data_IF_381316880885
#
_entry.id   IF_381316880885
#
_cell.length_a   1.000
_cell.length_b   1.000
_cell.length_c   1.000
_cell.angle_alpha   90.00
_cell.angle_beta   90.00
_cell.angle_gamma   90.00
#
_symmetry.space_group_name_H-M   'P 1'
#
loop_
_entity.id
_entity.type
_entity.pdbx_description
1 polymer ?
#
# COMPACT_ATOMS: atom_id res chain seq x y z
N UNK A 1 13.74 -27.17 8.89
CA UNK A 1 14.57 -25.45 9.76
C UNK A 1 14.32 -24.48 8.83
N UNK A 2 12.52 -24.07 9.34
CA UNK A 2 12.73 -22.97 8.59
C UNK A 2 13.53 -21.73 9.10
N UNK A 3 14.40 -20.69 8.32
CA UNK A 3 14.84 -19.60 8.61
C UNK A 3 14.02 -18.87 8.58
N UNK A 4 13.68 -18.25 9.83
CA UNK A 4 12.94 -16.96 10.28
C UNK A 4 13.35 -15.53 9.54
N UNK A 5 13.03 -15.91 8.66
CA UNK A 5 13.52 -14.27 7.62
C UNK A 5 13.14 -13.03 8.33
N UNK A 6 13.64 -12.07 8.54
CA UNK A 6 13.20 -11.18 9.29
C UNK A 6 13.07 -10.06 8.54
N UNK A 7 11.35 -9.56 8.74
CA UNK A 7 10.74 -8.46 7.70
C UNK A 7 11.42 -8.04 6.46
N UNK A 8 12.82 -7.69 7.81
CA UNK A 8 13.84 -6.22 7.40
C UNK A 8 14.67 -7.30 6.11
N UNK A 9 14.93 -8.27 6.16
CA UNK A 9 16.05 -8.64 5.21
C UNK A 9 14.76 -8.53 3.69
N UNK A 10 13.53 -9.19 3.75
CA UNK A 10 12.71 -9.68 2.54
C UNK A 10 12.39 -7.80 2.19
N UNK A 11 12.40 -6.59 2.82
CA UNK A 11 12.20 -5.21 2.54
C UNK A 11 13.74 -5.19 1.44
N UNK A 12 14.74 -5.35 2.13
CA UNK A 12 15.97 -5.21 1.59
C UNK A 12 15.90 -5.95 -0.13
N UNK A 13 15.69 -7.17 0.00
CA UNK A 13 15.78 -7.38 -1.54
C UNK A 13 14.67 -7.14 -2.48
N UNK A 14 13.84 -6.24 -2.01
CA UNK A 14 12.85 -6.10 -3.16
C UNK A 14 12.94 -4.40 -2.91
N UNK A 15 13.67 -3.19 -2.63
CA UNK A 15 13.84 -2.28 -2.75
C UNK A 15 15.39 -2.38 -3.91
N UNK A 16 16.28 -3.26 -3.64
CA UNK A 16 17.61 -3.81 -4.26
C UNK A 16 16.56 -4.27 -6.35
N UNK A 17 15.89 -5.18 -5.73
CA UNK A 17 15.11 -5.08 -6.90
C UNK A 17 14.72 -3.81 -7.65
N UNK A 18 13.51 -3.19 -6.91
CA UNK A 18 12.65 -2.11 -7.76
C UNK A 18 13.77 -1.16 -7.93
N UNK A 19 14.62 -0.73 -7.11
CA UNK A 19 15.91 0.24 -7.65
C UNK A 19 16.66 -0.46 -8.56
N UNK A 20 17.09 -1.49 -8.74
CA UNK A 20 17.76 -1.88 -10.42
C UNK A 20 16.79 -2.21 -11.25
N UNK A 21 15.65 -2.00 -11.35
CA UNK A 21 14.85 -1.59 -12.22
C UNK A 21 14.78 0.02 -12.80
N UNK A 22 14.90 0.94 -11.27
CA UNK A 22 14.83 2.16 -11.95
C UNK A 22 16.34 2.72 -12.90
N UNK A 23 17.02 2.14 -12.28
CA UNK A 23 18.56 2.25 -12.69
C UNK A 23 18.39 2.26 -13.99
N UNK A 24 18.41 0.92 -14.20
CA UNK A 24 17.98 0.32 -15.64
C UNK A 24 16.94 1.33 -16.35
N UNK A 25 16.06 2.15 -16.31
CA UNK A 25 15.39 2.63 -16.84
C UNK A 25 15.79 4.02 -17.28
N UNK A 26 16.43 4.66 -16.55
CA UNK A 26 17.91 5.56 -16.39
C UNK A 26 18.50 5.08 -17.90
N UNK A 27 19.57 4.41 -17.76
CA UNK A 27 20.20 3.51 -18.56
C UNK A 27 19.29 3.66 -19.86
N UNK A 28 18.30 3.47 -19.99
CA UNK A 28 17.80 2.98 -21.73
C UNK A 28 17.39 4.38 -21.75
N UNK A 29 16.70 5.46 -21.14
CA UNK A 29 16.34 6.76 -21.72
C UNK A 29 17.60 7.47 -21.62
N UNK A 30 18.59 7.09 -21.47
CA UNK A 30 20.35 8.18 -21.43
C UNK A 30 20.23 9.19 -20.31
N UNK A 31 19.44 9.04 -19.45
CA UNK A 31 19.72 9.87 -18.33
C UNK A 31 20.21 9.17 -16.95
N UNK A 32 21.79 9.11 -17.20
CA UNK A 32 22.83 8.65 -16.49
C UNK A 32 23.22 9.43 -15.14
N UNK A 33 23.07 10.78 -15.65
CA UNK A 33 23.03 11.73 -14.21
C UNK A 33 22.76 11.32 -13.10
N UNK A 34 21.40 11.01 -13.52
CA UNK A 34 20.27 10.68 -12.46
C UNK A 34 20.51 9.43 -11.68
N UNK A 35 21.54 8.92 -12.02
CA UNK A 35 21.79 7.41 -11.27
C UNK A 35 22.44 7.66 -10.00
N UNK A 36 23.67 8.17 -9.71
CA UNK A 36 24.15 8.43 -8.66
C UNK A 36 23.10 9.20 -7.39
N UNK A 37 22.35 9.70 -7.79
CA UNK A 37 21.09 10.18 -6.55
C UNK A 37 20.67 9.30 -6.53
N UNK A 38 19.94 8.39 -6.72
CA UNK A 38 19.09 6.88 -6.29
C UNK A 38 19.99 5.46 -6.19
N UNK A 39 21.33 5.81 -6.26
CA UNK A 39 22.11 4.37 -6.11
C UNK A 39 23.37 4.24 -5.06
N UNK A 40 23.37 5.58 -4.66
CA UNK A 40 24.62 5.88 -4.15
C UNK A 40 24.29 6.12 -2.70
N UNK A 41 25.49 5.49 -1.44
CA UNK A 41 25.12 5.79 -0.18
C UNK A 41 25.14 7.18 -0.02
N UNK A 42 24.47 8.04 0.55
CA UNK A 42 24.18 9.12 1.32
C UNK A 42 25.80 10.07 1.03
N UNK A 43 27.31 9.49 1.33
CA UNK A 43 28.30 9.82 1.40
C UNK A 43 28.80 10.38 -0.13
N UNK A 44 27.90 9.65 -1.10
CA UNK A 44 28.81 10.39 -2.67
C UNK A 44 28.24 11.53 -3.33
N UNK A 45 26.78 12.02 -2.11
CA UNK A 45 26.68 13.30 -2.97
C UNK A 45 27.23 14.24 -3.40
N UNK A 46 28.96 14.20 -2.49
CA UNK A 46 29.80 15.08 -3.35
C UNK A 46 29.97 15.75 -4.50
N UNK A 47 29.13 14.41 -5.60
CA UNK A 47 29.33 15.30 -7.20
C UNK A 47 28.04 16.02 -7.44
N UNK A 48 27.13 16.35 -6.93
CA UNK A 48 26.23 17.25 -6.73
C UNK A 48 26.74 18.94 -6.68
N UNK A 49 27.58 18.87 -6.07
CA UNK A 49 27.98 20.47 -6.19
C UNK A 49 28.39 21.18 -7.42
N UNK A 50 28.54 20.48 -8.33
CA UNK A 50 28.88 21.65 -9.54
C UNK A 50 28.33 21.94 -10.49
N UNK A 51 26.88 21.43 -10.47
CA UNK A 51 25.88 21.63 -11.69
C UNK A 51 25.08 22.00 -10.83
N UNK A 52 24.85 23.47 -11.61
CA UNK A 52 23.79 24.75 -11.00
C UNK A 52 22.70 25.02 -12.09
N UNK A 53 22.47 24.05 -13.05
CA UNK A 53 21.70 23.68 -14.05
C UNK A 53 20.33 23.61 -13.85
N UNK A 54 19.56 24.73 -13.60
CA UNK A 54 17.81 24.38 -13.06
C UNK A 54 17.56 22.62 -13.52
N UNK A 55 17.50 22.79 -15.01
CA UNK A 55 17.17 21.88 -15.95
C UNK A 55 17.50 20.25 -14.96
N UNK A 56 18.85 20.22 -14.50
CA UNK A 56 19.02 18.99 -13.51
C UNK A 56 18.23 18.98 -12.24
N UNK A 57 18.38 19.77 -11.52
CA UNK A 57 17.99 20.01 -10.35
C UNK A 57 16.42 19.43 -10.14
N UNK A 58 15.54 20.33 -11.52
CA UNK A 58 14.04 19.60 -11.81
C UNK A 58 14.15 18.06 -11.68
N UNK A 59 14.76 17.40 -12.93
CA UNK A 59 15.28 16.05 -12.67
C UNK A 59 15.36 15.34 -11.79
N UNK A 60 16.15 15.72 -10.53
CA UNK A 60 16.86 15.28 -9.54
C UNK A 60 15.96 15.86 -8.53
N UNK A 61 15.02 16.67 -8.11
CA UNK A 61 13.62 16.38 -7.53
C UNK A 61 12.74 15.60 -8.05
N UNK A 62 12.44 15.29 -9.19
CA UNK A 62 11.52 14.69 -9.82
C UNK A 62 12.14 13.09 -9.65
N UNK A 63 13.07 12.53 -9.56
CA UNK A 63 13.50 11.30 -9.41
C UNK A 63 13.51 11.05 -8.21
N UNK A 64 14.14 11.68 -7.15
CA UNK A 64 14.20 11.71 -5.50
C UNK A 64 12.59 11.33 -5.10
N UNK A 65 11.74 12.12 -5.59
CA UNK A 65 10.04 11.85 -5.19
C UNK A 65 9.41 10.52 -5.73
N UNK A 66 9.88 10.38 -6.92
CA UNK A 66 9.42 9.18 -7.54
C UNK A 66 10.22 8.16 -6.65
N UNK A 67 11.86 7.83 -6.30
CA UNK A 67 12.45 7.27 -5.35
C UNK A 67 11.35 6.76 -4.00
N UNK A 68 11.17 7.94 -3.76
CA UNK A 68 10.49 8.08 -2.25
C UNK A 68 9.01 7.01 -2.24
N UNK A 69 8.74 7.12 -3.60
CA UNK A 69 7.08 6.47 -3.30
C UNK A 69 7.40 5.10 -4.04
N UNK A 70 8.20 4.82 -4.84
CA UNK A 70 8.86 3.28 -4.74
C UNK A 70 9.04 3.14 -3.38
N UNK A 71 10.02 3.60 -2.60
CA UNK A 71 9.97 3.04 -1.18
C UNK A 71 8.84 2.99 -0.36
N UNK A 72 7.99 3.44 -0.61
CA UNK A 72 6.52 3.02 -0.08
C UNK A 72 5.90 2.36 -0.50
N UNK A 73 5.75 1.74 -1.79
CA UNK A 73 5.05 0.99 -2.47
C UNK A 73 5.88 -0.61 -2.10
N UNK A 74 7.06 -0.03 -1.67
CA UNK A 74 7.76 -2.11 -1.22
C UNK A 74 7.37 -1.81 -0.14
N UNK A 75 7.38 -1.22 0.93
CA UNK A 75 6.89 -1.02 2.45
C UNK A 75 5.51 -1.70 2.26
N UNK A 76 4.84 -1.14 1.92
CA UNK A 76 3.48 -1.51 1.64
C UNK A 76 3.14 -3.14 1.40
N UNK A 77 3.75 -3.68 0.36
CA UNK A 77 3.50 -4.65 -0.14
C UNK A 77 4.66 -6.23 0.66
N UNK A 78 5.84 -5.31 1.38
CA UNK A 78 6.29 -6.66 1.93
C UNK A 78 5.69 -6.56 3.69
N UNK A 79 5.03 -5.22 4.13
CA UNK A 79 3.73 -5.42 4.77
C UNK A 79 2.83 -6.62 4.73
N UNK A 80 1.82 -6.24 3.65
CA UNK A 80 1.31 -7.42 3.26
C UNK A 80 1.42 -8.61 3.15
N UNK A 81 3.02 -8.81 2.59
CA UNK A 81 3.58 -10.31 2.29
C UNK A 81 3.75 -10.67 4.04
N UNK A 82 3.89 -10.11 4.99
CA UNK A 82 4.39 -9.91 5.71
C UNK A 82 3.07 -10.45 7.22
N UNK A 83 1.90 -9.89 6.73
CA UNK A 83 0.66 -10.01 7.06
C UNK A 83 0.44 -11.39 6.82
N UNK A 84 0.50 -11.78 5.61
CA UNK A 84 -0.04 -13.06 4.74
C UNK A 84 0.72 -14.31 5.43
N UNK A 85 1.78 -13.88 5.87
CA UNK A 85 2.75 -15.31 6.25
C UNK A 85 2.73 -15.50 7.94
N UNK A 86 1.97 -14.40 8.17
CA UNK A 86 2.02 -14.30 9.72
C UNK A 86 0.34 -15.18 10.41
N UNK A 87 -0.25 -14.87 9.48
CA UNK A 87 -1.87 -15.34 9.26
C UNK A 87 -1.55 -16.62 9.24
N UNK A 88 -0.96 -17.70 7.94
CA UNK A 88 -0.93 -18.40 7.65
C UNK A 88 0.11 -19.78 8.22
N UNK A 89 1.34 -18.80 9.41
CA UNK A 89 2.04 -19.79 9.97
C UNK A 89 1.80 -19.50 11.63
N UNK A 90 0.95 -18.34 12.16
CA UNK A 90 0.74 -18.43 13.46
C UNK A 90 -0.76 -18.56 13.90
N UNK A 91 -1.70 -17.73 13.29
CA UNK A 91 -2.84 -17.94 13.68
C UNK A 91 -3.83 -16.25 13.09
N UNK A 92 -4.64 -16.01 12.69
CA UNK A 92 -5.30 -14.69 12.03
C UNK A 92 -5.39 -13.69 13.87
N UNK A 93 -5.26 -14.73 14.98
CA UNK A 93 -5.24 -13.60 16.57
C UNK A 93 -4.03 -12.71 16.07
N UNK A 94 -2.75 -13.82 16.18
CA UNK A 94 -1.47 -13.03 15.59
C UNK A 94 -1.55 -11.71 15.15
N UNK A 95 -2.05 -11.35 14.00
CA UNK A 95 -2.35 -10.04 13.20
C UNK A 95 -2.95 -8.54 14.62
N UNK A 96 -1.85 -7.86 14.86
CA UNK A 96 -2.32 -6.82 15.54
C UNK A 96 -3.50 -6.19 15.36
N UNK A 97 -4.32 -5.71 16.06
CA UNK A 97 -5.34 -5.07 14.98
C UNK A 97 -6.71 -5.35 14.74
N UNK A 98 -6.96 -7.11 14.56
CA UNK A 98 -7.41 -7.76 13.83
C UNK A 98 -8.51 -7.86 14.78
N UNK A 99 -9.88 -8.12 14.19
CA UNK A 99 -11.01 -9.21 15.33
C UNK A 99 -10.55 -10.01 16.04
N UNK A 100 -9.87 -10.89 15.56
CA UNK A 100 -9.41 -12.36 16.06
C UNK A 100 -8.82 -11.92 16.92
N UNK A 101 -7.36 -11.08 17.00
CA UNK A 101 -6.92 -10.21 18.57
C UNK A 101 -7.73 -9.67 19.63
N UNK A 102 -8.96 -9.20 19.20
CA UNK A 102 -9.54 -8.97 19.87
C UNK A 102 -10.58 -10.03 20.70
N UNK A 103 -11.14 -10.59 19.29
CA UNK A 103 -12.14 -11.86 20.50
C UNK A 103 -11.02 -12.83 21.39
N UNK A 104 -9.89 -12.82 20.88
CA UNK A 104 -8.96 -14.06 21.73
C UNK A 104 -8.90 -12.77 23.18
N UNK A 105 -8.72 -11.90 23.43
CA UNK A 105 -7.79 -10.71 24.76
C UNK A 105 -9.63 -11.23 24.98
N UNK A 106 -10.83 -10.57 24.36
CA UNK A 106 -12.04 -11.09 25.09
C UNK A 106 -12.32 -12.52 26.08
N UNK A 107 -11.96 -13.72 25.59
CA UNK A 107 -12.45 -15.05 25.47
C UNK A 107 -11.51 -15.14 26.74
N UNK A 108 -10.03 -14.60 26.74
CA UNK A 108 -9.23 -14.95 27.86
C UNK A 108 -9.55 -14.33 28.84
N UNK A 109 -10.08 -12.94 29.04
CA UNK A 109 -11.32 -12.66 30.33
C UNK A 109 -12.44 -12.97 30.49
N UNK A 110 -12.80 -14.57 29.66
CA UNK A 110 -14.12 -15.16 29.84
C UNK A 110 -14.91 -14.30 29.35
N UNK A 111 -15.65 -13.17 28.84
CA UNK A 111 -16.22 -12.63 28.22
C UNK A 111 -17.53 -13.55 27.62
N UNK A 112 -18.38 -13.21 27.98
CA UNK A 112 -19.70 -14.02 26.94
C UNK A 112 -20.01 -13.54 25.53
N UNK A 113 -20.11 -14.40 24.97
CA UNK A 113 -20.16 -14.41 23.66
C UNK A 113 -21.52 -12.53 23.30
N UNK A 114 -22.56 -12.86 23.78
CA UNK A 114 -23.90 -11.52 23.44
C UNK A 114 -23.14 -10.58 24.35
N UNK A 115 -22.45 -10.11 24.93
CA UNK A 115 -21.99 -9.00 25.52
C UNK A 115 -20.63 -8.84 24.22
N UNK A 116 -19.65 -9.38 24.14
CA UNK A 116 -18.97 -9.26 22.98
C UNK A 116 -19.78 -8.62 22.08
N UNK A 117 -20.70 -9.31 21.12
CA UNK A 117 -21.53 -8.75 20.58
C UNK A 117 -22.27 -7.22 20.82
N UNK A 118 -22.74 -7.49 21.93
CA UNK A 118 -23.08 -6.29 22.46
C UNK A 118 -22.19 -5.00 22.29
N UNK A 119 -21.22 -5.38 22.51
CA UNK A 119 -19.71 -4.60 22.68
C UNK A 119 -19.24 -3.85 21.24
N UNK A 120 -19.33 -5.05 19.97
CA UNK A 120 -19.22 -4.53 18.17
C UNK A 120 -20.39 -4.02 18.36
N UNK A 121 -21.39 -4.20 18.61
CA UNK A 121 -22.72 -3.28 18.08
C UNK A 121 -23.00 -1.98 18.16
N UNK A 122 -21.99 -1.51 19.70
CA UNK A 122 -21.68 -0.03 20.02
C UNK A 122 -20.50 0.37 19.43
N UNK A 123 -19.46 -0.18 18.80
CA UNK A 123 -18.35 0.81 17.75
C UNK A 123 -19.03 1.38 16.84
N UNK A 124 -18.87 2.75 16.42
CA UNK A 124 -18.91 3.59 15.90
C UNK A 124 -17.40 4.69 15.55
N UNK A 125 -17.26 4.25 14.04
CA UNK A 125 -16.10 4.57 13.83
C UNK A 125 -16.53 5.78 12.26
N UNK A 126 -16.17 7.01 12.85
CA UNK A 126 -16.28 8.11 11.44
C UNK A 126 -14.61 8.78 10.71
N UNK A 127 -14.07 8.13 9.67
CA UNK A 127 -13.11 8.59 8.99
C UNK A 127 -13.56 9.35 8.37
N UNK A 128 -12.63 10.98 8.16
CA UNK A 128 -12.81 11.63 7.93
C UNK A 128 -11.71 12.04 6.70
N UNK A 129 -12.50 11.72 5.52
CA UNK A 129 -11.62 12.39 4.19
C UNK A 129 -11.45 14.07 3.83
N UNK A 130 -10.66 13.93 4.23
CA UNK A 130 -9.26 15.53 4.04
C UNK A 130 -8.78 15.50 3.03
N UNK A 131 -9.35 16.38 2.47
CA UNK A 131 -9.14 16.91 1.15
C UNK A 131 -7.81 18.09 0.89
N UNK A 132 -6.71 17.83 0.99
CA UNK A 132 -5.05 18.19 0.98
C UNK A 132 -4.81 18.57 -0.49
N UNK A 133 -4.64 19.67 -0.49
CA UNK A 133 -3.66 20.39 -1.62
C UNK A 133 -2.47 19.70 -2.26
N UNK A 134 -1.86 19.02 -1.42
CA UNK A 134 -0.74 18.62 -1.37
C UNK A 134 -1.01 16.90 -2.34
N UNK A 135 -2.14 16.74 -2.01
CA UNK A 135 -2.47 15.29 -3.08
C UNK A 135 -3.47 15.29 -4.24
N UNK A 136 -3.09 16.41 -5.00
CA UNK A 136 -2.89 16.51 -6.48
C UNK A 136 -2.48 15.94 -7.53
N UNK A 137 -2.28 14.64 -6.94
CA UNK A 137 -1.55 13.65 -8.25
C UNK A 137 -2.78 13.34 -9.21
N UNK A 138 -2.04 13.27 -10.06
CA UNK A 138 -2.72 12.95 -11.60
C UNK A 138 -3.38 11.38 -11.39
N UNK A 139 -4.72 11.57 -11.55
CA UNK A 139 -5.22 10.30 -12.03
C UNK A 139 -4.21 8.73 -12.19
N UNK A 140 -3.43 9.01 -13.59
CA UNK A 140 -2.46 8.63 -14.28
C UNK A 140 -1.61 8.25 -13.47
N UNK A 141 -0.91 9.26 -12.20
CA UNK A 141 0.16 8.56 -11.71
C UNK A 141 -0.32 7.45 -10.56
N UNK A 142 -1.74 7.79 -10.10
CA UNK A 142 -2.15 6.70 -9.48
C UNK A 142 -2.47 5.50 -9.70
N UNK A 143 -2.92 5.35 -11.00
CA UNK A 143 -3.07 4.21 -12.11
C UNK A 143 -1.49 3.73 -11.93
N UNK A 144 -0.64 4.29 -12.52
CA UNK A 144 1.05 3.49 -12.32
C UNK A 144 1.13 2.78 -11.06
N UNK A 145 1.03 3.38 -10.18
CA UNK A 145 0.70 3.10 -8.99
C UNK A 145 0.65 1.74 -8.87
N UNK A 146 -0.84 1.61 -8.71
CA UNK A 146 -1.60 0.52 -8.62
C UNK A 146 -1.15 -0.59 -9.61
N UNK A 147 -0.68 -0.37 -10.64
CA UNK A 147 0.26 -1.28 -11.43
C UNK A 147 1.03 -1.54 -11.44
N UNK A 148 2.13 -0.96 -10.34
CA UNK A 148 3.69 -1.70 -9.85
C UNK A 148 3.32 -2.19 -8.78
N UNK A 149 2.15 -2.24 -7.76
CA UNK A 149 2.35 -2.69 -6.55
C UNK A 149 1.79 -4.44 -7.32
N UNK A 150 0.54 -3.91 -8.07
CA UNK A 150 -0.15 -5.27 -8.51
C UNK A 150 1.22 -5.75 -9.17
N UNK A 151 2.16 -5.69 -10.20
CA UNK A 151 3.45 -6.44 -10.79
C UNK A 151 4.02 -6.81 -9.44
N UNK A 152 4.40 -6.07 -8.32
CA UNK A 152 5.40 -6.53 -7.17
C UNK A 152 4.09 -7.81 -6.61
N UNK A 153 2.82 -7.53 -6.35
CA UNK A 153 2.48 -8.84 -5.85
C UNK A 153 2.64 -9.96 -7.27
N UNK A 154 2.29 -10.14 -7.84
CA UNK A 154 2.71 -10.89 -9.05
C UNK A 154 3.90 -11.68 -8.85
N UNK A 155 4.99 -10.56 -8.44
CA UNK A 155 6.41 -11.36 -8.70
C UNK A 155 6.74 -12.19 -7.21
N UNK A 156 5.83 -11.68 -6.44
CA UNK A 156 5.86 -13.04 -5.28
C UNK A 156 5.08 -14.37 -5.57
N UNK A 157 4.75 -14.66 -6.56
CA UNK A 157 4.11 -16.08 -6.97
C UNK A 157 5.87 -16.65 -7.35
N UNK A 158 5.59 -18.06 -6.76
CA UNK A 158 6.90 -18.43 -6.69
C UNK A 158 6.69 -19.79 -7.93
N UNK A 159 5.75 -19.78 -8.56
CA UNK A 159 5.38 -20.53 -9.95
C UNK A 159 5.94 -20.28 -11.25
N UNK A 160 6.11 -18.65 -10.99
CA UNK A 160 6.82 -18.12 -12.14
C UNK A 160 7.95 -18.82 -12.59
N UNK A 161 7.56 -18.67 -14.32
CA UNK A 161 8.98 -19.38 -14.88
C UNK A 161 10.03 -17.79 -15.08
N UNK A 162 11.24 -17.99 -15.68
CA UNK A 162 12.47 -17.21 -15.70
C UNK A 162 11.69 -16.45 -16.59
N UNK A 163 10.95 -16.97 -17.90
CA UNK A 163 10.20 -16.05 -18.82
C UNK A 163 9.55 -14.85 -18.31
N UNK A 164 8.76 -15.32 -17.55
CA UNK A 164 7.07 -14.59 -16.84
C UNK A 164 7.83 -13.70 -15.85
N UNK A 165 8.76 -13.87 -15.35
CA UNK A 165 9.70 -12.70 -14.08
C UNK A 165 10.62 -12.09 -14.85
N UNK A 166 10.58 -11.98 -16.13
CA UNK A 166 11.32 -11.10 -17.07
C UNK A 166 10.26 -10.24 -17.78
N UNK A 167 9.40 -11.05 -18.03
CA UNK A 167 8.27 -10.01 -18.51
C UNK A 167 7.66 -9.50 -17.55
N UNK A 168 7.37 -9.77 -16.12
CA UNK A 168 7.55 -8.94 -15.14
C UNK A 168 8.24 -7.65 -15.27
N UNK A 169 9.05 -8.28 -15.16
CA UNK A 169 10.05 -6.98 -14.43
C UNK A 169 10.02 -5.85 -15.95
N UNK A 170 10.13 -6.16 -17.00
CA UNK A 170 9.95 -5.30 -18.29
C UNK A 170 8.68 -4.50 -18.11
N UNK A 171 7.45 -5.22 -17.79
CA UNK A 171 6.43 -3.88 -17.29
C UNK A 171 6.30 -3.11 -16.36
N UNK A 172 7.52 -3.69 -15.19
CA UNK A 172 7.93 -2.62 -13.69
C UNK A 172 8.72 -1.98 -14.77
N UNK A 173 9.44 -1.66 -15.58
CA UNK A 173 10.88 -0.42 -16.18
C UNK A 173 9.98 -0.32 -16.91
N UNK A 174 8.67 -0.35 -18.13
CA UNK A 174 8.09 0.53 -18.94
C UNK A 174 7.12 1.43 -17.99
N UNK A 175 6.96 0.56 -17.34
CA UNK A 175 5.54 1.67 -15.88
C UNK A 175 6.61 2.88 -15.02
N UNK A 176 7.81 2.48 -15.10
CA UNK A 176 8.36 3.40 -14.39
C UNK A 176 9.07 4.55 -15.31
N UNK A 177 9.32 4.28 -16.96
CA UNK A 177 9.58 5.15 -17.75
C UNK A 177 8.02 5.95 -18.12
N UNK A 178 7.07 5.92 -17.89
CA UNK A 178 5.72 6.05 -18.39
C UNK A 178 5.79 7.21 -17.06
N UNK A 179 5.98 7.02 -15.77
CA UNK A 179 5.14 7.61 -14.98
C UNK A 179 6.45 8.73 -14.63
N UNK A 180 8.13 8.32 -14.83
CA UNK A 180 8.90 9.44 -15.35
C UNK A 180 8.54 10.47 -16.46
N UNK A 181 7.83 10.20 -17.57
CA UNK A 181 7.06 11.05 -18.45
C UNK A 181 6.19 11.63 -17.92
N UNK A 182 5.19 11.15 -17.35
CA UNK A 182 3.72 11.66 -16.85
C UNK A 182 4.02 13.45 -16.51
N UNK A 183 5.33 13.08 -15.41
CA UNK A 183 5.38 14.34 -14.38
C UNK A 183 4.29 14.16 -13.26
N UNK A 184 4.43 14.41 -11.92
CA UNK A 184 3.63 14.17 -11.03
C UNK A 184 2.60 15.08 -10.41
N UNK A 185 2.83 16.40 -11.08
CA UNK A 185 1.98 17.31 -10.22
C UNK A 185 1.03 18.10 -11.40
N UNK A 186 -0.26 18.57 -11.27
CA UNK A 186 -1.07 19.62 -11.84
C UNK A 186 -0.32 20.71 -12.14
N UNK A 187 -0.29 21.05 -13.12
CA UNK A 187 0.00 22.80 -13.49
C UNK A 187 -1.29 23.65 -13.28
N UNK A 188 -2.35 23.13 -13.03
CA UNK A 188 -3.74 23.76 -12.67
C UNK A 188 -3.75 23.59 -11.23
N UNK A 189 -4.24 24.14 -10.10
CA UNK A 189 -5.07 23.83 -8.89
C UNK A 189 -6.02 23.51 -9.19
N UNK A 190 -6.23 22.33 -8.35
CA UNK A 190 -7.37 21.61 -8.46
C UNK A 190 -8.62 22.08 -7.94
N UNK A 191 -9.87 22.20 -8.88
CA UNK A 191 -11.34 23.21 -8.21
C UNK A 191 -11.80 22.15 -7.03
N UNK A 192 -12.87 23.31 -6.28
CA UNK A 192 -13.82 22.32 -5.56
C UNK A 192 -14.70 20.94 -6.57
N UNK A 193 -14.79 21.35 -7.52
CA UNK A 193 -15.62 20.25 -8.34
C UNK A 193 -14.48 18.55 -8.58
N UNK A 194 -13.07 18.47 -8.80
CA UNK A 194 -12.59 18.08 -8.77
C UNK A 194 -12.28 17.14 -7.31
N UNK A 195 -11.87 17.69 -6.23
CA UNK A 195 -12.22 17.73 -4.79
C UNK A 195 -13.33 16.33 -4.58
N UNK A 196 -14.25 16.99 -5.17
CA UNK A 196 -16.11 16.51 -4.85
C UNK A 196 -15.86 15.18 -5.44
N UNK A 197 -15.37 15.73 -6.70
CA UNK A 197 -15.23 14.05 -7.21
C UNK A 197 -14.47 12.72 -7.19
N UNK A 198 -13.29 13.42 -6.73
CA UNK A 198 -12.63 12.30 -5.96
C UNK A 198 -13.36 11.88 -4.67
N UNK A 199 -13.80 12.77 -4.30
CA UNK A 199 -14.72 11.91 -2.62
C UNK A 199 -15.72 11.25 -3.32
N UNK A 200 -16.54 11.69 -4.17
CA UNK A 200 -17.72 10.63 -4.78
C UNK A 200 -17.17 9.42 -5.25
N UNK A 201 -16.11 8.99 -5.79
CA UNK A 201 -15.57 8.06 -6.12
C UNK A 201 -14.77 7.00 -5.10
N UNK A 202 -14.35 7.50 -4.03
CA UNK A 202 -14.30 6.65 -2.87
C UNK A 202 -15.78 5.96 -2.20
N UNK A 203 -16.75 7.29 -2.16
CA UNK A 203 -17.92 6.69 -1.38
C UNK A 203 -18.41 5.80 -2.42
N UNK A 204 -18.75 5.75 -3.39
CA UNK A 204 -19.40 4.91 -4.32
C UNK A 204 -18.23 3.65 -5.03
N UNK A 205 -17.04 4.21 -4.85
CA UNK A 205 -16.42 2.68 -6.09
C UNK A 205 -15.48 2.18 -4.59
N UNK A 206 -15.01 2.59 -3.75
CA UNK A 206 -13.94 2.07 -2.49
C UNK A 206 -14.70 1.36 -1.81
N UNK A 207 -15.68 2.23 -0.91
CA UNK A 207 -15.81 1.83 0.31
C UNK A 207 -16.45 1.02 0.37
N UNK A 208 -17.74 0.92 -0.47
CA UNK A 208 -18.54 -0.72 -0.31
C UNK A 208 -17.59 -1.57 -0.30
N UNK A 209 -16.97 -1.66 -1.23
CA UNK A 209 -15.97 -3.02 -1.43
C UNK A 209 -14.89 -3.28 -0.17
N UNK A 210 -14.57 -2.10 0.49
CA UNK A 210 -13.82 -2.39 1.62
C UNK A 210 -14.83 -2.68 3.14
N UNK A 211 -16.00 -2.19 2.63
CA UNK A 211 -16.71 -2.63 4.12
C UNK A 211 -17.17 -4.23 4.11
N UNK A 212 -17.87 -4.29 3.02
CA UNK A 212 -17.89 -5.79 2.69
C UNK A 212 -16.72 -6.54 3.30
N UNK A 213 -15.79 -6.30 2.68
CA UNK A 213 -14.37 -7.13 3.56
C UNK A 213 -14.40 -7.03 4.65
N UNK A 214 -14.89 -5.89 5.12
CA UNK A 214 -14.00 -5.59 6.80
C UNK A 214 -15.41 -6.43 7.78
N UNK A 215 -16.80 -6.70 7.06
CA UNK A 215 -17.92 -7.44 7.68
C UNK A 215 -17.86 -9.00 7.60
N UNK A 216 -17.00 -9.58 6.65
CA UNK A 216 -16.31 -10.70 5.73
C UNK A 216 -15.32 -10.81 6.68
N UNK A 217 -14.26 -10.26 7.06
CA UNK A 217 -13.23 -10.56 8.13
C UNK A 217 -13.76 -10.74 9.67
N UNK A 218 -14.63 -9.67 10.17
CA UNK A 218 -15.41 -9.99 11.54
C UNK A 218 -16.02 -11.11 11.47
N UNK A 219 -16.76 -12.06 10.97
CA UNK A 219 -17.32 -12.89 10.51
C UNK A 219 -15.93 -14.15 10.74
N UNK A 220 -15.38 -14.11 9.58
CA UNK A 220 -14.35 -14.94 10.06
C UNK A 220 -13.81 -15.47 11.05
N UNK A 221 -13.47 -14.04 11.59
CA UNK A 221 -12.58 -14.06 12.94
C UNK A 221 -13.52 -14.49 14.08
N UNK A 222 -14.54 -14.40 13.83
CA UNK A 222 -15.49 -14.99 15.10
C UNK A 222 -15.79 -16.50 14.81
N UNK A 223 -15.85 -16.83 13.59
CA UNK A 223 -16.30 -18.19 13.76
C UNK A 223 -14.59 -18.86 13.63
N UNK A 224 -13.53 -18.80 13.12
CA UNK A 224 -12.32 -19.07 13.40
C UNK A 224 -12.16 -19.16 15.20
N UNK A 225 -12.43 -18.61 15.78
CA UNK A 225 -12.15 -18.59 17.15
C UNK A 225 -13.22 -19.33 18.30
N UNK A 226 -13.87 -20.32 17.19
CA UNK A 226 -14.94 -21.35 17.78
C UNK A 226 -16.62 -20.51 18.05
N UNK A 227 -16.73 -19.70 18.10
CA UNK A 227 -18.30 -19.03 18.27
C UNK A 227 -19.01 -19.25 17.52
N UNK A 228 -20.31 -19.55 18.14
CA UNK A 228 -21.72 -19.59 17.51
C UNK A 228 -21.77 -18.73 15.98
N UNK A 229 -21.53 -19.70 14.92
CA UNK A 229 -21.81 -18.69 13.66
C UNK A 229 -23.51 -18.35 13.58
N UNK A 230 -24.44 -18.75 14.14
CA UNK A 230 -25.31 -18.36 14.43
C UNK A 230 -25.71 -16.65 14.82
N UNK A 231 -25.10 -16.48 16.05
CA UNK A 231 -24.90 -15.57 16.68
C UNK A 231 -24.61 -13.99 15.59
N UNK A 232 -23.41 -13.89 14.59
CA UNK A 232 -23.10 -13.01 13.68
C UNK A 232 -23.89 -12.69 11.92
N UNK A 233 -25.16 -13.53 13.08
CA UNK A 233 -25.31 -13.40 10.98
C UNK A 233 -26.63 -12.18 10.87
N UNK A 234 -26.88 -11.18 12.25
CA UNK A 234 -27.37 -10.13 12.39
C UNK A 234 -26.32 -8.86 11.63
N UNK A 235 -26.62 -8.27 11.06
CA UNK A 235 -26.16 -6.86 10.10
C UNK A 235 -25.88 -6.29 11.72
N UNK A 236 -27.15 -6.05 12.08
CA UNK A 236 -27.12 -4.76 13.16
C UNK A 236 -26.09 -5.00 14.44
N UNK A 237 -26.13 -5.93 14.51
CA UNK A 237 -24.54 -6.00 15.22
C UNK A 237 -23.20 -5.73 14.58
N UNK A 238 -23.08 -5.20 13.75
CA UNK A 238 -22.10 -4.72 13.35
C UNK A 238 -21.61 -3.64 13.30
N UNK A 239 -20.45 -3.09 13.41
CA UNK A 239 -19.80 -1.61 13.82
C UNK A 239 -20.34 -0.61 12.70
N UNK A 240 -21.07 0.49 13.38
CA UNK A 240 -21.23 1.50 12.40
C UNK A 240 -20.08 2.35 12.01
N UNK A 241 -19.97 2.19 10.53
CA UNK A 241 -18.98 2.58 10.17
C UNK A 241 -19.36 4.19 9.08
N UNK A 242 -19.28 5.40 9.12
CA UNK A 242 -19.86 6.40 8.46
C UNK A 242 -18.53 7.07 8.23
N UNK A 243 -18.51 8.08 6.91
CA UNK A 243 -17.48 9.04 6.27
C UNK A 243 -17.65 10.43 6.58
N UNK A 244 -17.05 11.44 7.28
CA UNK A 244 -17.12 12.59 7.33
C UNK A 244 -16.03 13.20 5.69
N UNK A 245 -16.51 14.32 5.12
CA UNK A 245 -15.75 15.50 4.21
C UNK A 245 -15.57 16.15 5.15
N UNK A 246 -14.12 17.09 4.70
CA UNK A 246 -14.36 18.82 4.72
C UNK A 246 -13.99 19.10 3.69
N UNK A 247 -14.83 19.79 2.60
CA UNK A 247 -14.72 20.53 1.85
C UNK A 247 -14.91 22.13 1.93
#
# INVERSE_FOLDING_TARGET
MSHNESPFENIKVRKKFIIGCYVEMFNRINEHDIIPLISSNPSDYTAIDSNNDTFFIDKAIQSLSIYFQLMTLVEENAATHYRRKMENQQSIASIRGSWAEVFEIWSNQSLPEDDMLRAISQVSVTPVLTAHPTEAKRVTVIEIHRELYLLLVQRENASLSKLEQNENKEKIINLLERWWRTGEIYLEKPDVKHERANIIYYLSKIFPTVLEKSDQQLKWSWIEMGFSPNKIKNPDLFPRISFGSWV
#
